data_IF_441096303838
#
_entry.id   IF_441096303838
#
_cell.length_a   1.000
_cell.length_b   1.000
_cell.length_c   1.000
_cell.angle_alpha   90.00
_cell.angle_beta   90.00
_cell.angle_gamma   90.00
#
_symmetry.space_group_name_H-M   'P 1'
#
loop_
_entity.id
_entity.type
_entity.pdbx_description
1 polymer ?
#
# COMPACT_ATOMS: atom_id res chain seq x y z
N UNK A 1 -13.61 -7.50 16.68
CA UNK A 1 -14.30 -6.79 15.49
C UNK A 1 -13.01 -5.90 14.52
N UNK A 2 -12.26 -5.40 15.24
CA UNK A 2 -11.29 -4.51 14.58
C UNK A 2 -10.19 -5.20 14.04
N UNK A 3 -10.31 -6.41 14.08
CA UNK A 3 -9.10 -7.69 13.28
C UNK A 3 -9.88 -7.63 11.97
N UNK A 4 -10.96 -8.15 11.76
CA UNK A 4 -11.85 -8.80 11.09
C UNK A 4 -12.24 -7.41 9.67
N UNK A 5 -12.01 -6.56 9.79
CA UNK A 5 -11.90 -5.12 8.98
C UNK A 5 -10.43 -5.27 8.39
N UNK A 6 -9.17 -5.38 9.12
CA UNK A 6 -7.61 -5.52 8.70
C UNK A 6 -7.70 -6.97 7.55
N UNK A 7 -8.43 -8.10 8.11
CA UNK A 7 -8.41 -8.88 7.30
C UNK A 7 -9.08 -8.68 6.14
N UNK A 8 -10.54 -8.41 6.04
CA UNK A 8 -10.80 -8.05 4.81
C UNK A 8 -9.96 -7.02 3.98
N UNK A 9 -9.01 -6.25 4.55
CA UNK A 9 -8.27 -4.86 3.88
C UNK A 9 -7.05 -5.80 2.88
N UNK A 10 -6.42 -7.22 4.03
CA UNK A 10 -5.12 -7.64 3.58
C UNK A 10 -5.95 -8.49 1.94
N UNK A 11 -6.78 -9.15 2.17
CA UNK A 11 -8.06 -10.13 1.14
C UNK A 11 -8.20 -9.59 -0.07
N UNK A 12 -8.76 -7.91 0.20
CA UNK A 12 -8.48 -7.13 -0.86
C UNK A 12 -7.44 -6.86 -1.71
N UNK A 13 -6.47 -6.64 -1.35
CA UNK A 13 -5.31 -6.79 -1.65
C UNK A 13 -4.54 -7.58 -2.20
N UNK A 14 -5.00 -8.67 -1.75
CA UNK A 14 -3.91 -9.76 -2.19
C UNK A 14 -4.97 -10.29 -3.65
N UNK A 15 -6.31 -9.94 -3.71
CA UNK A 15 -7.17 -10.34 -4.81
C UNK A 15 -7.09 -8.86 -6.09
N UNK A 16 -6.77 -7.98 -5.74
CA UNK A 16 -6.16 -7.21 -5.93
C UNK A 16 -4.48 -7.50 -7.28
N UNK A 17 -3.68 -7.87 -6.14
CA UNK A 17 -2.41 -8.72 -6.85
C UNK A 17 -2.73 -10.24 -7.93
N UNK A 18 -3.87 -11.15 -6.93
CA UNK A 18 -4.26 -12.01 -8.29
C UNK A 18 -5.00 -11.55 -9.55
N UNK A 19 -5.43 -10.67 -9.91
CA UNK A 19 -6.34 -9.87 -10.69
C UNK A 19 -5.39 -9.36 -11.82
N UNK A 20 -4.17 -8.84 -11.12
CA UNK A 20 -3.14 -7.96 -11.78
C UNK A 20 -2.68 -9.43 -12.84
N UNK A 21 -2.59 -10.63 -12.24
CA UNK A 21 -1.31 -11.35 -12.80
C UNK A 21 -2.49 -12.74 -13.47
N UNK A 22 -3.94 -12.45 -13.13
CA UNK A 22 -4.69 -13.04 -14.66
C UNK A 22 -4.91 -12.13 -15.48
N UNK A 23 -4.49 -10.58 -15.47
CA UNK A 23 -5.05 -10.14 -16.52
C UNK A 23 -4.05 -10.94 -17.84
N UNK A 24 -5.21 -11.61 -19.26
CA UNK A 24 -4.54 -11.79 -20.43
C UNK A 24 -2.90 -11.10 -20.85
N UNK A 25 -1.92 -12.27 -20.96
CA UNK A 25 -0.59 -11.40 -21.61
C UNK A 25 -0.86 -11.42 -23.16
N UNK A 26 -1.15 -9.49 -23.20
CA UNK A 26 -0.46 -8.97 -24.46
C UNK A 26 -0.11 -7.67 -24.14
N UNK A 27 1.40 -8.06 -24.80
CA UNK A 27 1.88 -7.20 -25.10
C UNK A 27 2.02 -5.56 -24.69
N UNK A 28 2.46 -4.68 -23.95
CA UNK A 28 1.84 -3.24 -23.57
C UNK A 28 1.31 -2.67 -24.16
N UNK A 29 -0.17 -3.24 -23.20
CA UNK A 29 -1.70 -2.20 -23.95
C UNK A 29 -1.52 -1.38 -22.34
N UNK A 30 -1.96 -0.45 -23.48
CA UNK A 30 -2.89 0.66 -21.86
C UNK A 30 -3.42 0.05 -20.88
N UNK A 31 -4.08 -1.42 -21.24
CA UNK A 31 -4.96 -1.96 -20.28
C UNK A 31 -3.89 -2.48 -18.83
N UNK A 32 -2.84 -2.70 -19.17
CA UNK A 32 -1.81 -3.67 -18.04
C UNK A 32 -0.96 -2.25 -17.39
N UNK A 33 -0.96 -0.83 -17.78
CA UNK A 33 -0.66 -0.18 -17.33
C UNK A 33 -1.79 0.77 -16.31
N UNK A 34 -2.99 0.39 -16.89
CA UNK A 34 -4.26 1.11 -16.14
C UNK A 34 -4.58 -0.48 -14.48
N UNK A 35 -3.78 -1.27 -14.92
CA UNK A 35 -4.46 -2.50 -14.12
C UNK A 35 -3.46 -2.39 -13.14
N UNK A 36 -2.09 -1.91 -13.06
CA UNK A 36 -0.60 -1.50 -12.24
C UNK A 36 -1.25 -0.11 -11.32
N UNK A 37 -1.71 0.93 -11.79
CA UNK A 37 -2.43 2.27 -11.15
C UNK A 37 -3.56 1.26 -10.30
N UNK A 38 -4.44 0.56 -10.64
CA UNK A 38 -5.45 0.12 -10.21
C UNK A 38 -4.36 -0.86 -8.69
N UNK A 39 -3.38 -1.63 -8.32
CA UNK A 39 -3.43 -2.41 -7.96
C UNK A 39 -2.25 -1.27 -6.83
N UNK A 40 -1.52 -0.55 -7.12
CA UNK A 40 -1.13 1.10 -6.67
C UNK A 40 -1.87 1.60 -5.68
N UNK A 41 -3.41 1.81 -6.38
CA UNK A 41 -4.39 2.65 -5.46
C UNK A 41 -4.68 1.10 -4.56
N UNK A 42 -5.05 0.64 -4.94
CA UNK A 42 -5.40 -0.57 -4.01
C UNK A 42 -4.67 -0.55 -2.80
N UNK A 43 -3.37 -0.43 -2.91
CA UNK A 43 -2.51 -0.93 -2.15
C UNK A 43 -2.28 -0.07 -0.95
N UNK A 44 -2.17 1.14 -1.61
CA UNK A 44 -2.43 2.59 -0.63
C UNK A 44 -3.08 2.86 -0.09
N UNK A 45 -4.73 2.77 -0.35
CA UNK A 45 -5.62 3.22 0.56
C UNK A 45 -5.50 2.25 1.31
N UNK A 46 -5.33 0.48 0.84
CA UNK A 46 -5.32 -0.88 1.97
C UNK A 46 -4.51 -0.29 3.54
N UNK A 47 -2.85 0.35 3.10
CA UNK A 47 -2.37 0.33 4.25
C UNK A 47 -2.90 1.52 5.02
N UNK A 48 -3.34 2.37 4.32
CA UNK A 48 -3.72 3.45 5.17
C UNK A 48 -4.64 3.64 5.86
N UNK A 49 -5.88 2.83 5.33
CA UNK A 49 -7.17 2.31 6.46
C UNK A 49 -6.27 1.37 7.59
N UNK A 50 -5.42 0.30 7.50
CA UNK A 50 -4.85 -0.14 8.42
C UNK A 50 -4.11 0.39 9.49
N UNK A 51 -3.52 1.39 8.84
CA UNK A 51 -2.80 2.14 9.65
C UNK A 51 -3.84 3.40 10.59
N UNK A 52 -5.09 3.84 9.70
CA UNK A 52 -5.65 4.30 10.22
C UNK A 52 -6.58 3.92 11.33
N UNK A 53 -6.95 2.58 11.26
CA UNK A 53 -7.46 1.59 12.38
C UNK A 53 -6.99 1.20 13.68
N UNK A 54 -5.72 1.05 13.57
CA UNK A 54 -4.96 0.53 14.22
C UNK A 54 -4.47 1.81 15.28
N UNK A 55 -4.74 2.83 14.37
CA UNK A 55 -4.13 4.18 15.78
C UNK A 55 -5.47 4.41 16.26
N UNK A 56 -6.20 4.85 15.64
CA UNK A 56 -7.97 4.53 16.55
C UNK A 56 -8.32 3.62 17.60
N UNK A 57 -7.50 2.76 17.74
CA UNK A 57 -7.78 1.42 18.18
C UNK A 57 -7.05 1.56 20.10
N UNK A 58 -6.12 3.03 19.72
CA UNK A 58 -4.96 3.66 20.57
C UNK A 58 -3.26 2.87 20.87
N UNK A 59 -3.37 1.95 19.70
CA UNK A 59 -2.13 1.43 18.65
C UNK A 59 -1.35 2.64 18.19
N UNK A 60 -0.08 3.21 19.07
CA UNK A 60 0.46 4.17 18.24
C UNK A 60 1.78 3.41 17.53
N UNK A 61 1.47 3.76 16.41
CA UNK A 61 1.93 3.07 14.57
C UNK A 61 2.63 4.01 13.89
N UNK A 62 2.65 5.20 14.29
CA UNK A 62 3.07 6.05 12.98
C UNK A 62 3.21 7.44 14.05
N UNK A 63 4.52 8.36 14.10
CA UNK A 63 4.44 9.30 14.68
C UNK A 63 4.84 10.80 13.72
N UNK A 64 4.18 11.92 13.88
CA UNK A 64 4.36 13.20 13.11
C UNK A 64 5.52 14.12 13.98
N UNK A 65 5.93 14.34 13.28
CA UNK A 65 7.57 15.29 13.80
C UNK A 65 7.76 14.56 14.88
N UNK A 66 8.03 13.83 15.63
CA UNK A 66 8.46 13.12 16.92
C UNK A 66 7.25 13.30 18.13
N UNK A 67 5.79 13.97 17.72
CA UNK A 67 4.74 12.93 18.60
C UNK A 67 4.08 12.36 17.78
N UNK A 68 2.93 12.52 18.86
CA UNK A 68 1.95 11.71 18.66
C UNK A 68 0.98 11.98 17.68
N UNK A 69 0.28 11.54 16.76
CA UNK A 69 -0.83 12.14 15.59
C UNK A 69 -1.75 12.49 16.79
N UNK A 70 -2.18 13.85 16.80
CA UNK A 70 -2.97 14.63 17.50
C UNK A 70 -4.16 14.94 16.56
N UNK A 71 -4.70 14.21 15.87
CA UNK A 71 -5.97 14.78 14.82
C UNK A 71 -7.45 14.74 15.77
N UNK A 72 -8.08 15.80 15.10
CA UNK A 72 -9.39 16.09 16.22
C UNK A 72 -10.69 15.59 15.59
N UNK A 73 -9.91 15.13 14.00
CA UNK A 73 -11.13 14.04 13.48
C UNK A 73 -11.06 12.81 12.87
N UNK A 74 -12.31 11.81 12.25
CA UNK A 74 -11.02 10.58 11.64
C UNK A 74 -10.74 11.01 10.46
N UNK A 75 -11.32 11.86 9.65
CA UNK A 75 -10.44 12.25 8.43
C UNK A 75 -9.74 12.32 8.53
N UNK A 76 -9.06 13.63 9.45
CA UNK A 76 -7.81 13.70 9.09
C UNK A 76 -6.80 12.69 9.64
N UNK A 77 -7.05 11.75 10.24
CA UNK A 77 -6.36 10.31 10.83
C UNK A 77 -6.38 8.97 9.28
N UNK A 78 -7.36 9.60 8.50
CA UNK A 78 -7.30 9.16 7.09
C UNK A 78 -6.58 9.61 6.05
N UNK A 79 -5.98 10.94 6.04
CA UNK A 79 -5.52 11.96 5.44
C UNK A 79 -4.02 11.74 5.74
N UNK A 80 -3.79 11.49 6.70
CA UNK A 80 -2.28 11.63 7.71
C UNK A 80 -1.66 10.19 7.02
N UNK A 81 -2.69 8.93 7.25
CA UNK A 81 -2.10 7.86 7.00
C UNK A 81 -2.16 7.32 5.43
N UNK A 82 -2.90 8.18 4.50
CA UNK A 82 -3.03 7.98 3.51
C UNK A 82 -1.83 8.20 2.80
N UNK A 83 -1.00 9.39 3.45
CA UNK A 83 -0.02 10.34 3.23
C UNK A 83 0.98 9.63 3.32
N UNK A 84 1.17 9.10 4.71
CA UNK A 84 2.53 8.19 5.21
C UNK A 84 2.65 7.31 3.92
N UNK A 85 1.24 6.69 4.06
CA UNK A 85 1.26 5.49 2.77
C UNK A 85 2.09 5.33 1.30
N UNK A 86 1.13 6.64 1.13
CA UNK A 86 1.87 6.90 -0.64
C UNK A 86 3.45 6.96 -0.41
N UNK A 87 3.69 7.65 0.74
CA UNK A 87 5.42 7.85 0.79
C UNK A 87 6.08 6.61 1.13
N UNK A 88 5.84 6.06 1.85
CA UNK A 88 6.35 4.52 2.27
C UNK A 88 5.88 4.09 0.64
N UNK A 89 5.30 3.55 0.36
CA UNK A 89 4.70 2.55 -0.50
C UNK A 89 5.69 2.77 -2.11
N UNK A 90 5.68 4.10 -2.32
CA UNK A 90 6.86 4.46 -3.51
C UNK A 90 8.00 5.51 -3.16
N UNK A 91 8.16 4.82 -1.59
CA UNK A 91 9.77 4.88 -1.30
C UNK A 91 10.18 6.25 -1.43
N UNK A 92 9.38 7.78 -1.12
CA UNK A 92 9.98 8.71 -1.02
C UNK A 92 9.96 9.03 0.25
N UNK A 93 9.73 8.27 0.92
CA UNK A 93 10.20 8.29 2.74
C UNK A 93 11.00 9.65 3.45
N UNK A 94 9.90 11.42 3.16
CA UNK A 94 10.52 12.49 3.59
C UNK A 94 10.70 12.21 4.84
N UNK A 95 10.66 11.35 5.69
CA UNK A 95 10.84 11.51 7.09
C UNK A 95 9.87 12.45 8.21
N UNK A 96 8.85 13.15 7.74
CA UNK A 96 8.01 14.17 8.17
C UNK A 96 7.23 12.70 9.18
N UNK A 97 6.76 12.53 9.09
CA UNK A 97 5.87 10.74 9.11
C UNK A 97 6.76 9.73 9.26
N UNK A 98 7.04 8.84 10.74
CA UNK A 98 7.89 7.93 10.95
C UNK A 98 6.97 6.95 11.45
N UNK A 99 7.31 5.35 11.11
CA UNK A 99 6.51 4.39 11.83
C UNK A 99 7.47 4.07 13.28
N UNK A 100 6.50 3.96 13.58
CA UNK A 100 7.17 3.50 15.04
C UNK A 100 5.95 1.98 15.92
N UNK A 101 6.63 1.39 17.00
CA UNK A 101 6.00 0.26 17.18
C UNK A 101 5.86 -0.78 16.24
N UNK A 102 4.54 -1.58 16.00
CA UNK A 102 4.32 -2.39 15.03
C UNK A 102 3.83 -1.75 13.78
N UNK A 103 3.86 -0.79 13.70
CA UNK A 103 3.67 -0.06 12.15
C UNK A 103 5.52 0.12 11.31
N UNK A 104 6.12 -0.25 12.31
CA UNK A 104 7.49 -0.52 11.39
C UNK A 104 7.28 -1.91 10.56
N UNK A 105 6.78 -2.86 11.21
CA UNK A 105 6.76 -4.22 10.26
C UNK A 105 5.60 -4.05 9.34
N UNK A 106 4.70 -3.36 9.40
CA UNK A 106 3.38 -2.91 8.42
C UNK A 106 4.10 -2.16 7.47
N UNK A 107 5.21 -0.78 7.80
CA UNK A 107 5.75 -0.40 6.56
C UNK A 107 6.72 -1.33 5.99
N UNK A 108 7.46 -2.00 6.43
CA UNK A 108 8.42 -2.92 6.07
C UNK A 108 7.88 -3.45 5.08
N UNK A 109 6.66 -3.84 5.00
CA UNK A 109 5.91 -5.03 4.03
C UNK A 109 5.27 -3.94 3.06
N UNK A 110 5.12 -2.83 3.20
CA UNK A 110 4.28 -1.74 2.52
C UNK A 110 5.44 -1.52 1.27
N UNK A 111 6.45 -1.08 1.96
CA UNK A 111 7.80 -0.54 1.05
C UNK A 111 8.11 -1.88 -0.04
N UNK A 112 8.16 -3.20 0.77
CA UNK A 112 8.63 -3.98 -0.20
C UNK A 112 7.66 -4.53 -0.98
N UNK A 113 6.43 -4.72 -0.95
CA UNK A 113 5.10 -4.51 -2.10
C UNK A 113 5.26 -3.77 -3.33
N UNK A 114 5.52 -2.31 -2.64
CA UNK A 114 6.04 -0.86 -3.37
C UNK A 114 6.96 -1.12 -4.85
N UNK A 115 7.98 -1.84 -3.94
CA UNK A 115 9.68 -2.09 -4.67
C UNK A 115 9.33 -3.30 -5.60
N UNK A 116 8.66 -4.11 -5.47
CA UNK A 116 8.35 -5.48 -6.09
C UNK A 116 7.26 -5.31 -6.96
N UNK A 117 6.08 -4.03 -7.28
CA UNK A 117 5.55 -4.29 -8.04
C UNK A 117 6.19 -3.79 -9.40
N UNK A 118 7.29 -2.60 -9.98
CA UNK A 118 7.46 -2.33 -11.17
C UNK A 118 8.46 -3.42 -11.52
N UNK A 119 9.01 -4.23 -10.31
CA UNK A 119 9.85 -5.48 -11.02
C UNK A 119 9.11 -6.25 -11.43
N UNK A 120 7.82 -6.72 -11.40
CA UNK A 120 6.88 -7.88 -11.55
C UNK A 120 5.79 -7.40 -13.37
N UNK A 121 5.76 -5.86 -12.70
CA UNK A 121 5.69 -5.74 -13.93
C UNK A 121 6.65 -5.61 -15.54
N UNK A 122 8.13 -5.58 -15.13
CA UNK A 122 9.14 -5.26 -16.19
C UNK A 122 9.19 -7.02 -16.53
N UNK A 123 9.38 -7.93 -15.26
CA UNK A 123 9.57 -9.44 -15.71
C UNK A 123 8.50 -9.98 -16.52
N UNK A 124 7.36 -9.32 -15.90
CA UNK A 124 6.37 -10.07 -16.88
C UNK A 124 5.89 -9.57 -18.29
N UNK A 125 6.75 -8.39 -18.84
CA UNK A 125 7.02 -7.54 -20.09
C UNK A 125 7.72 -8.27 -20.64
N UNK A 126 9.33 -8.90 -20.38
CA UNK A 126 9.98 -9.57 -20.94
C UNK A 126 9.92 -10.53 -21.48
N UNK A 127 9.26 -11.44 -20.27
CA UNK A 127 8.39 -12.64 -20.63
C UNK A 127 7.67 -12.93 -21.62
N UNK A 128 6.66 -12.20 -21.39
CA UNK A 128 5.51 -11.80 -22.70
C UNK A 128 6.44 -11.36 -24.14
N UNK A 129 7.22 -11.04 -24.11
CA UNK A 129 8.67 -10.50 -25.32
C UNK A 129 9.17 -11.55 -25.98
N UNK A 130 9.50 -12.59 -25.04
CA UNK A 130 10.56 -13.99 -25.32
C UNK A 130 9.39 -14.79 -25.76
N UNK A 131 8.74 -15.24 -25.80
CA UNK A 131 7.56 -16.05 -26.50
C UNK A 131 7.05 -15.71 -27.93
N UNK A 132 7.25 -14.35 -28.15
CA UNK A 132 6.95 -14.80 -29.92
C UNK A 132 8.18 -14.49 -30.84
#
# INVERSE_FOLDING_TARGET
MTYVWIAIIIFVICMSFISFWQTKRSVISVKNFIAILFVYSTTMIGFALVYTILHINGHVVMMENGENIKAFNFFQYVETSLYFSAVTLFSVGYGDIVPIGIGRWIAMVEALLGYALPAAFVVRTVIDAERR
#
